data_IF_383451597442
#
_entry.id   IF_383451597442
#
_cell.length_a   1.000
_cell.length_b   1.000
_cell.length_c   1.000
_cell.angle_alpha   90.00
_cell.angle_beta   90.00
_cell.angle_gamma   90.00
#
_symmetry.space_group_name_H-M   'P 1'
#
loop_
_entity.id
_entity.type
_entity.pdbx_description
1 polymer ?
#
# COMPACT_ATOMS: atom_id res chain seq x y z
N UNK A 1 -6.95 -3.60 11.10
CA UNK A 1 -6.21 -4.38 11.58
C UNK A 1 -5.82 -5.50 10.61
N UNK A 2 -5.62 -5.40 9.28
CA UNK A 2 -5.59 -6.85 8.30
C UNK A 2 -4.00 -6.84 8.14
N UNK A 3 -2.89 -6.06 8.21
CA UNK A 3 -2.00 -5.44 8.38
C UNK A 3 -1.28 -6.04 9.51
N UNK A 4 -1.62 -5.75 10.58
CA UNK A 4 -0.62 -6.00 11.95
C UNK A 4 -0.74 -7.48 12.38
N UNK A 5 -2.29 -7.44 12.90
CA UNK A 5 -2.85 -8.71 13.53
C UNK A 5 -2.91 -10.09 12.34
N UNK A 6 -2.63 -9.70 10.75
CA UNK A 6 -3.36 -10.90 9.78
C UNK A 6 -1.91 -11.05 9.36
N UNK A 7 -1.29 -10.30 8.50
CA UNK A 7 -0.13 -10.26 7.72
C UNK A 7 1.28 -10.62 8.52
N UNK A 8 1.33 -9.55 9.69
CA UNK A 8 2.79 -9.53 10.44
C UNK A 8 2.24 -10.66 12.20
N UNK A 9 1.22 -10.83 11.91
CA UNK A 9 0.76 -11.79 13.28
C UNK A 9 1.68 -11.43 14.66
N UNK A 10 1.58 -9.63 14.55
CA UNK A 10 1.99 -9.07 15.88
C UNK A 10 1.11 -9.35 17.16
N UNK A 11 1.43 -8.45 18.44
CA UNK A 11 0.75 -8.38 19.42
C UNK A 11 0.13 -6.64 19.58
N UNK A 12 -0.89 -6.18 19.44
CA UNK A 12 -1.50 -5.35 19.54
C UNK A 12 -0.39 -4.06 19.69
N UNK A 13 0.20 -4.52 20.78
CA UNK A 13 1.28 -3.16 21.72
C UNK A 13 2.41 -3.00 21.06
N UNK A 14 2.87 -4.39 20.25
CA UNK A 14 4.49 -4.18 19.57
C UNK A 14 4.19 -3.31 18.30
N UNK A 15 3.19 -3.71 17.26
CA UNK A 15 2.61 -3.02 16.21
C UNK A 15 1.96 -1.49 16.33
N UNK A 16 1.56 -0.78 17.53
CA UNK A 16 1.43 0.18 17.69
C UNK A 16 2.73 1.10 18.17
N UNK A 17 3.78 0.06 18.77
CA UNK A 17 5.21 0.70 19.15
C UNK A 17 6.11 1.14 18.02
N UNK A 18 5.81 0.46 16.44
CA UNK A 18 6.78 0.79 15.73
C UNK A 18 6.88 2.05 15.10
N UNK A 19 7.81 2.22 14.76
CA UNK A 19 8.23 3.69 13.83
C UNK A 19 7.01 3.01 12.31
N UNK A 20 7.04 4.23 11.82
CA UNK A 20 6.69 4.17 10.33
C UNK A 20 7.52 3.53 9.44
N UNK A 21 8.78 4.16 9.23
CA UNK A 21 10.19 2.73 8.73
C UNK A 21 9.92 1.42 9.35
N UNK A 22 10.04 1.03 9.88
CA UNK A 22 10.32 -0.16 10.53
C UNK A 22 8.42 -0.76 9.88
N UNK A 23 7.38 0.11 10.03
CA UNK A 23 6.44 -0.74 9.99
C UNK A 23 6.24 -1.31 8.24
N UNK A 24 6.93 -0.09 7.33
CA UNK A 24 7.32 -0.20 5.82
C UNK A 24 8.43 -1.10 5.82
N UNK A 25 9.43 -1.74 6.42
CA UNK A 25 9.91 -2.65 6.15
C UNK A 25 9.20 -3.87 6.55
N UNK A 26 9.05 -3.89 7.45
CA UNK A 26 8.19 -5.55 7.72
C UNK A 26 6.78 -5.73 6.58
N UNK A 27 6.45 -4.57 5.87
CA UNK A 27 5.25 -4.75 5.29
C UNK A 27 5.82 -5.43 3.84
N UNK A 28 6.85 -4.36 3.64
CA UNK A 28 7.72 -4.71 2.19
C UNK A 28 7.77 -5.70 1.38
N UNK A 29 7.79 -7.16 2.47
CA UNK A 29 7.62 -8.29 2.05
C UNK A 29 5.96 -9.07 1.42
N UNK A 30 5.36 -8.17 2.11
CA UNK A 30 3.82 -8.60 1.63
C UNK A 30 3.40 -7.08 0.85
N UNK A 31 4.23 -6.16 0.13
CA UNK A 31 3.47 -5.27 -0.70
C UNK A 31 4.08 -5.31 -2.20
N UNK A 32 2.21 -5.05 -2.97
CA UNK A 32 2.62 -5.60 -4.06
C UNK A 32 4.12 -4.46 -4.72
N UNK A 33 5.12 -5.44 -6.07
CA UNK A 33 5.71 -4.64 -6.66
C UNK A 33 5.68 -3.10 -6.61
N UNK A 34 6.33 -2.24 -6.23
CA UNK A 34 6.10 -0.71 -6.34
C UNK A 34 6.18 -0.44 -7.84
N UNK A 35 6.75 -1.01 -8.71
CA UNK A 35 6.48 -0.36 -9.97
C UNK A 35 4.80 -1.48 -10.29
N UNK A 36 3.90 -1.82 -9.61
CA UNK A 36 3.14 -2.08 -10.12
C UNK A 36 1.84 -1.26 -9.43
N UNK A 37 2.17 -0.25 -8.84
CA UNK A 37 1.61 1.27 -8.97
C UNK A 37 1.15 1.53 -10.07
N UNK A 38 -0.06 2.48 -9.77
CA UNK A 38 -0.74 3.36 -11.41
C UNK A 38 0.11 4.18 -11.67
N UNK A 39 1.05 3.96 -12.97
CA UNK A 39 1.98 4.21 -13.62
C UNK A 39 1.19 5.03 -14.00
N UNK A 40 2.29 6.52 -15.03
CA UNK A 40 1.54 7.29 -15.95
C UNK A 40 0.89 7.08 -17.02
N UNK A 41 1.55 6.23 -17.53
CA UNK A 41 -0.10 5.65 -19.18
C UNK A 41 -0.76 4.97 -18.50
N UNK A 42 -1.01 4.49 -17.40
CA UNK A 42 -2.04 3.82 -16.67
C UNK A 42 -2.94 4.95 -16.17
N UNK A 43 -2.76 6.01 -15.55
CA UNK A 43 -3.36 7.21 -15.08
C UNK A 43 -3.69 7.98 -16.85
N UNK A 44 -3.15 8.32 -17.21
CA UNK A 44 -3.39 8.77 -18.66
C UNK A 44 -4.65 7.51 -19.54
N UNK A 45 -4.93 7.05 -19.42
CA UNK A 45 -5.50 5.64 -19.87
C UNK A 45 -6.83 5.79 -19.09
N UNK A 46 -6.69 6.02 -17.95
CA UNK A 46 -8.24 6.34 -16.89
C UNK A 46 -8.69 7.43 -17.41
N UNK A 47 -7.54 8.56 -17.31
CA UNK A 47 -8.53 9.75 -18.13
C UNK A 47 -9.28 9.97 -19.36
N UNK A 48 -8.71 9.42 -20.11
CA UNK A 48 -8.82 9.02 -21.62
C UNK A 48 -10.84 8.06 -21.59
N UNK A 49 -10.80 6.92 -20.30
CA UNK A 49 -11.87 6.26 -19.94
C UNK A 49 -13.14 7.07 -19.04
N UNK A 50 -12.89 7.69 -18.58
CA UNK A 50 -13.54 8.94 -17.69
C UNK A 50 -13.04 10.24 -17.97
N UNK A 51 -13.69 11.02 -19.13
CA UNK A 51 -13.04 12.44 -18.96
C UNK A 51 -14.35 13.46 -18.00
N UNK A 52 -13.26 14.40 -17.92
CA UNK A 52 -14.36 15.08 -16.31
C UNK A 52 -15.08 15.71 -16.99
N UNK A 53 -15.37 16.23 -18.35
CA UNK A 53 -16.15 17.11 -18.78
C UNK A 53 -17.66 16.13 -19.19
N UNK A 54 -18.80 16.79 -18.85
CA UNK A 54 -20.19 16.33 -19.01
C UNK A 54 -20.31 17.73 -20.00
#
# INVERSE_FOLDING_TARGET
MRAGLGLLRLPPDQFWRMTPRELAAALSAFAPDPRAGLDRAGLAALMRRFPDTA
#
